data_IF_339309837901
#
_entry.id   IF_339309837901
#
_cell.length_a   1.000
_cell.length_b   1.000
_cell.length_c   1.000
_cell.angle_alpha   90.00
_cell.angle_beta   90.00
_cell.angle_gamma   90.00
#
_symmetry.space_group_name_H-M   'P 1'
#
loop_
_entity.id
_entity.type
_entity.pdbx_description
1 polymer ?
#
# COMPACT_ATOMS: atom_id res chain seq x y z
N UNK A 1 -60.55 0.34 70.66
CA UNK A 1 -58.94 0.45 70.62
C UNK A 1 -58.91 0.95 69.33
N UNK A 2 -59.14 2.59 69.16
CA UNK A 2 -58.68 3.52 68.03
C UNK A 2 -57.79 4.14 68.36
N UNK A 3 -56.71 4.31 67.42
CA UNK A 3 -55.54 4.78 67.36
C UNK A 3 -56.01 7.11 67.29
N UNK A 4 -56.02 7.57 68.19
CA UNK A 4 -56.49 9.19 67.92
C UNK A 4 -54.36 9.67 67.67
N UNK A 5 -55.05 10.64 66.88
CA UNK A 5 -53.63 11.71 66.42
C UNK A 5 -53.57 12.39 68.22
N UNK A 6 -52.52 12.67 68.44
CA UNK A 6 -51.95 13.58 69.11
C UNK A 6 -52.52 15.05 68.63
N UNK A 7 -52.91 15.82 69.19
CA UNK A 7 -53.78 17.30 69.03
C UNK A 7 -54.35 17.68 68.30
N UNK A 8 -54.96 16.69 67.25
CA UNK A 8 -56.34 16.57 66.48
C UNK A 8 -57.21 15.74 67.22
N UNK A 9 -58.59 16.28 66.96
CA UNK A 9 -59.66 15.59 67.48
C UNK A 9 -60.33 14.33 65.87
N UNK A 10 -59.94 13.80 64.91
CA UNK A 10 -59.84 13.39 64.20
C UNK A 10 -58.99 11.87 64.06
N UNK A 11 -60.55 11.00 64.04
CA UNK A 11 -60.17 9.59 64.06
C UNK A 11 -59.97 8.96 62.61
N UNK A 12 -58.89 8.22 62.57
CA UNK A 12 -58.33 7.46 61.04
C UNK A 12 -60.04 6.55 61.18
N UNK A 13 -60.25 7.04 59.58
CA UNK A 13 -61.26 6.35 59.46
C UNK A 13 -61.75 5.03 58.87
N UNK A 14 -62.85 4.46 58.13
CA UNK A 14 -62.76 3.24 57.12
C UNK A 14 -63.73 4.04 56.63
N UNK A 15 -64.28 3.82 55.05
CA UNK A 15 -63.34 3.20 54.22
C UNK A 15 -63.73 3.89 52.62
N UNK A 16 -62.76 4.37 52.10
CA UNK A 16 -62.78 5.48 50.25
C UNK A 16 -62.20 6.08 50.42
N UNK A 17 -60.70 6.18 50.48
CA UNK A 17 -59.89 6.44 49.45
C UNK A 17 -59.95 6.76 48.20
N UNK A 18 -59.11 8.05 48.27
CA UNK A 18 -57.72 8.47 47.55
C UNK A 18 -56.66 8.56 48.54
N UNK A 19 -57.23 8.64 50.26
CA UNK A 19 -56.27 8.66 50.95
C UNK A 19 -55.58 8.17 50.80
N UNK A 20 -54.66 7.29 50.43
CA UNK A 20 -53.23 6.58 50.64
C UNK A 20 -51.95 7.66 50.90
N UNK A 21 -51.89 9.03 51.18
CA UNK A 21 -51.15 9.63 51.83
C UNK A 21 -50.94 9.03 53.60
N UNK A 22 -50.37 7.89 53.66
CA UNK A 22 -50.86 6.79 54.79
C UNK A 22 -50.52 7.99 55.95
N UNK A 23 -51.53 7.91 56.98
CA UNK A 23 -51.88 8.37 58.18
C UNK A 23 -50.47 6.75 58.73
N UNK A 24 -48.80 6.59 58.01
CA UNK A 24 -48.12 6.24 59.09
C UNK A 24 -47.46 6.46 60.21
N UNK A 25 -48.57 6.56 61.20
CA UNK A 25 -48.39 6.57 62.42
C UNK A 25 -47.68 5.55 62.79
N UNK A 26 -45.84 5.67 63.11
CA UNK A 26 -45.52 4.86 63.39
C UNK A 26 -45.71 4.56 65.04
N UNK A 27 -45.04 2.54 65.47
CA UNK A 27 -45.77 2.74 66.47
C UNK A 27 -44.37 1.93 66.58
N UNK A 28 -43.34 1.81 66.27
CA UNK A 28 -41.90 0.88 66.30
C UNK A 28 -41.12 2.19 65.86
N UNK A 29 -39.58 2.30 65.42
CA UNK A 29 -38.55 2.73 64.76
C UNK A 29 -38.77 2.02 63.42
N UNK A 30 -38.96 1.05 63.26
CA UNK A 30 -38.84 0.16 61.75
C UNK A 30 -40.00 0.86 61.12
N UNK A 31 -41.02 1.57 61.59
CA UNK A 31 -42.38 1.99 60.67
C UNK A 31 -41.83 3.15 59.91
N UNK A 32 -40.72 4.06 60.20
CA UNK A 32 -40.46 5.09 59.67
C UNK A 32 -38.72 4.83 58.96
N UNK A 33 -38.71 5.44 57.36
CA UNK A 33 -37.46 5.18 56.59
C UNK A 33 -37.09 6.63 56.56
N UNK A 34 -35.81 6.64 55.60
CA UNK A 34 -35.17 7.57 55.26
C UNK A 34 -34.49 8.92 56.53
N UNK A 35 -33.89 7.97 57.10
CA UNK A 35 -33.51 8.75 58.51
C UNK A 35 -34.60 9.30 59.71
N UNK A 36 -35.54 8.89 59.47
CA UNK A 36 -37.06 9.68 60.13
C UNK A 36 -37.00 9.00 61.66
N UNK A 37 -37.06 9.84 62.57
CA UNK A 37 -37.88 8.56 64.30
C UNK A 37 -38.79 8.47 64.31
N UNK A 38 -39.48 7.76 65.00
CA UNK A 38 -40.79 7.41 65.39
C UNK A 38 -40.93 8.57 66.57
N UNK A 39 -41.77 9.56 66.65
CA UNK A 39 -41.75 10.33 67.92
C UNK A 39 -43.34 10.57 67.84
N UNK A 40 -44.24 10.45 69.40
CA UNK A 40 -45.29 10.63 69.40
C UNK A 40 -46.53 10.34 68.20
N UNK A 41 -46.20 8.98 67.33
CA UNK A 41 -46.86 8.44 66.60
C UNK A 41 -46.38 9.02 65.22
N UNK A 42 -45.61 9.71 64.73
CA UNK A 42 -45.67 10.73 63.55
C UNK A 42 -43.54 10.21 63.56
N UNK A 43 -43.28 9.61 61.34
CA UNK A 43 -42.07 10.06 61.62
C UNK A 43 -41.42 10.97 61.31
N UNK A 44 -40.71 11.68 62.12
CA UNK A 44 -40.02 13.15 62.56
C UNK A 44 -38.77 13.39 61.42
N UNK A 45 -37.75 14.21 61.18
CA UNK A 45 -36.61 13.94 60.73
C UNK A 45 -35.71 14.47 62.11
N UNK A 46 -35.03 13.67 62.21
CA UNK A 46 -34.58 14.36 64.30
C UNK A 46 -33.36 15.41 63.43
N UNK A 47 -32.75 15.98 62.48
CA UNK A 47 -31.90 16.81 62.17
C UNK A 47 -32.70 18.02 61.71
N UNK A 48 -33.91 17.82 60.29
CA UNK A 48 -34.75 18.83 60.44
C UNK A 48 -33.71 19.78 59.55
N UNK A 49 -32.74 19.09 58.89
CA UNK A 49 -31.83 20.05 57.54
C UNK A 49 -32.13 19.63 56.40
N UNK A 50 -31.99 20.82 55.59
CA UNK A 50 -32.27 21.06 54.40
C UNK A 50 -31.17 20.37 53.08
N UNK A 51 -30.02 19.65 53.82
CA UNK A 51 -28.81 19.04 53.46
C UNK A 51 -28.04 17.89 54.14
N UNK A 52 -27.57 17.29 54.01
CA UNK A 52 -26.79 16.08 54.24
C UNK A 52 -25.86 17.16 55.02
N UNK A 53 -25.71 16.54 56.42
CA UNK A 53 -24.70 17.06 57.50
C UNK A 53 -23.31 16.81 57.41
N UNK A 54 -23.20 15.45 57.04
CA UNK A 54 -21.77 14.48 56.69
C UNK A 54 -22.28 13.34 55.80
N UNK A 55 -21.24 13.82 54.63
CA UNK A 55 -21.12 12.89 53.26
C UNK A 55 -20.51 12.01 53.20
N UNK A 56 -20.18 11.34 54.70
CA UNK A 56 -19.47 9.77 55.07
C UNK A 56 -20.10 9.26 56.42
N UNK A 57 -21.24 9.74 56.99
CA UNK A 57 -21.42 9.60 58.25
C UNK A 57 -22.78 8.23 58.29
N UNK A 58 -23.26 8.03 57.00
CA UNK A 58 -24.42 7.25 56.56
C UNK A 58 -25.46 7.09 57.05
N UNK A 59 -25.64 8.64 57.43
CA UNK A 59 -27.11 8.89 57.77
C UNK A 59 -27.83 9.79 56.61
N UNK A 60 -29.33 9.79 56.55
CA UNK A 60 -29.99 10.67 55.92
C UNK A 60 -30.43 11.82 56.40
N UNK A 61 -29.42 12.73 56.84
CA UNK A 61 -29.56 13.96 57.29
C UNK A 61 -30.71 14.61 57.79
N UNK A 62 -31.15 14.79 56.29
CA UNK A 62 -32.28 15.54 56.07
C UNK A 62 -33.46 15.15 55.63
N UNK A 63 -33.27 13.40 55.55
CA UNK A 63 -34.04 12.48 55.05
C UNK A 63 -35.04 12.35 54.27
N UNK A 64 -34.56 12.98 52.97
CA UNK A 64 -34.86 13.15 51.74
C UNK A 64 -34.99 11.62 50.87
N UNK A 65 -34.59 10.46 51.40
CA UNK A 65 -34.27 9.32 50.83
C UNK A 65 -33.14 8.77 50.33
N UNK A 66 -32.11 9.81 50.44
CA UNK A 66 -30.60 10.22 50.26
C UNK A 66 -29.72 9.71 51.11
N UNK A 67 -28.27 9.09 50.81
CA UNK A 67 -27.54 8.91 52.01
C UNK A 67 -26.58 9.46 51.53
N UNK A 68 -25.03 10.32 52.36
CA UNK A 68 -24.03 10.39 52.13
C UNK A 68 -23.84 10.96 50.52
N UNK A 69 -22.72 10.58 50.58
CA UNK A 69 -22.67 10.90 48.71
C UNK A 69 -23.46 10.04 47.23
N UNK A 70 -24.30 9.05 47.89
CA UNK A 70 -25.52 8.61 46.99
C UNK A 70 -26.54 9.79 46.95
N UNK A 71 -26.54 10.82 47.90
CA UNK A 71 -27.28 12.15 47.41
C UNK A 71 -26.08 12.83 46.90
N UNK A 72 -26.48 13.02 45.47
CA UNK A 72 -25.62 13.83 44.70
C UNK A 72 -26.22 15.39 44.85
N UNK A 73 -27.57 15.34 44.92
CA UNK A 73 -28.37 17.04 45.43
C UNK A 73 -26.99 17.49 46.37
N UNK A 74 -26.97 16.73 47.45
CA UNK A 74 -26.48 17.29 48.76
C UNK A 74 -25.30 16.86 48.73
N UNK A 75 -24.50 16.19 48.23
CA UNK A 75 -23.01 15.88 49.06
C UNK A 75 -22.10 15.47 47.77
N UNK A 76 -22.77 15.94 46.20
CA UNK A 76 -21.94 16.05 45.09
C UNK A 76 -20.41 16.94 45.15
N UNK A 77 -19.00 16.01 45.16
CA UNK A 77 -18.27 16.59 45.50
C UNK A 77 -17.71 17.28 47.07
N UNK A 78 -18.77 16.41 47.81
CA UNK A 78 -18.54 16.90 49.26
C UNK A 78 -16.84 15.90 49.66
N UNK A 79 -15.89 16.37 50.47
CA UNK A 79 -14.96 15.50 50.64
C UNK A 79 -15.87 14.56 51.60
N UNK A 80 -14.79 13.33 51.23
CA UNK A 80 -15.47 11.80 51.77
C UNK A 80 -14.53 11.10 52.44
N UNK A 81 -14.17 11.11 53.53
CA UNK A 81 -13.08 10.19 54.12
C UNK A 81 -11.60 11.07 53.86
N UNK A 82 -10.28 10.89 54.36
CA UNK A 82 -9.42 11.08 54.17
C UNK A 82 -8.59 11.33 53.14
N UNK A 83 -7.24 12.10 52.79
CA UNK A 83 -6.37 12.34 51.78
C UNK A 83 -6.91 12.52 50.48
N UNK A 84 -8.13 14.06 50.41
CA UNK A 84 -8.55 14.52 49.07
C UNK A 84 -9.26 13.35 48.38
N UNK A 85 -10.34 12.50 48.63
CA UNK A 85 -11.27 12.31 48.12
C UNK A 85 -12.51 12.90 48.70
N UNK A 86 -13.49 12.57 47.18
CA UNK A 86 -14.66 13.27 46.97
C UNK A 86 -15.65 12.26 46.51
N UNK A 87 -17.08 13.05 46.85
CA UNK A 87 -18.36 12.04 46.40
C UNK A 87 -17.93 12.62 44.64
N UNK A 88 -18.28 11.06 44.23
CA UNK A 88 -17.83 11.72 42.34
C UNK A 88 -19.08 11.14 41.64
N UNK A 89 -20.34 11.34 41.00
CA UNK A 89 -21.58 10.43 40.34
C UNK A 89 -22.16 9.92 41.43
N UNK A 90 -22.48 10.02 42.76
CA UNK A 90 -23.25 9.14 43.71
C UNK A 90 -22.16 8.05 44.71
N UNK A 91 -20.64 8.42 44.43
CA UNK A 91 -19.78 7.81 45.18
C UNK A 91 -18.55 8.31 45.81
N UNK A 92 -17.98 7.85 46.92
CA UNK A 92 -16.82 8.39 47.05
C UNK A 92 -16.02 7.97 46.47
N UNK A 93 -14.92 8.78 45.66
CA UNK A 93 -13.84 8.36 44.68
C UNK A 93 -12.71 9.24 45.05
N UNK A 94 -11.29 8.97 45.01
CA UNK A 94 -10.16 9.27 44.31
C UNK A 94 -10.91 9.75 42.58
N UNK A 95 -10.43 11.38 42.83
CA UNK A 95 -10.54 11.69 41.38
C UNK A 95 -9.51 11.03 40.37
N UNK A 96 -8.27 10.43 40.99
CA UNK A 96 -7.63 10.49 39.66
C UNK A 96 -6.88 8.93 39.78
N UNK A 97 -5.83 8.38 39.30
CA UNK A 97 -5.30 7.15 39.05
C UNK A 97 -3.98 7.16 39.58
N UNK A 98 -3.54 5.88 39.41
CA UNK A 98 -1.78 6.05 39.53
C UNK A 98 -1.19 7.07 39.64
N UNK A 99 -0.34 6.80 40.86
CA UNK A 99 0.72 8.46 40.79
C UNK A 99 1.14 8.57 39.42
N UNK A 100 1.28 10.03 38.73
CA UNK A 100 2.07 9.84 37.94
C UNK A 100 3.57 10.79 38.50
N UNK A 101 4.18 9.88 37.65
CA UNK A 101 5.72 10.20 38.33
C UNK A 101 6.36 11.61 38.13
N UNK A 102 7.07 12.17 38.92
CA UNK A 102 7.58 13.82 38.60
C UNK A 102 6.55 15.00 38.28
N UNK A 103 5.34 14.46 39.42
CA UNK A 103 4.40 15.55 39.24
C UNK A 103 4.25 15.73 40.60
N UNK A 104 3.49 16.99 41.33
CA UNK A 104 3.55 17.02 42.44
C UNK A 104 2.31 16.18 43.13
N UNK A 105 1.39 15.94 42.52
CA UNK A 105 0.02 15.17 42.74
C UNK A 105 -0.11 13.96 43.88
N UNK A 106 -1.42 13.72 44.26
CA UNK A 106 -1.49 12.50 44.75
C UNK A 106 -2.88 12.00 44.14
N UNK A 107 -2.43 11.38 42.73
CA UNK A 107 -3.52 11.13 41.70
C UNK A 107 -4.23 9.82 42.39
N UNK A 108 -3.37 9.13 43.30
CA UNK A 108 -4.16 7.87 44.13
C UNK A 108 -4.46 8.60 45.46
N UNK A 109 -4.65 9.16 45.99
CA UNK A 109 -5.54 10.31 47.15
C UNK A 109 -5.01 9.29 48.66
N UNK A 110 -3.31 8.98 48.72
CA UNK A 110 -2.94 8.47 49.82
C UNK A 110 -2.63 9.35 50.77
N UNK A 111 -2.60 10.65 50.46
CA UNK A 111 -1.48 11.73 51.60
C UNK A 111 -0.81 11.65 51.30
N UNK A 112 0.27 11.03 50.09
CA UNK A 112 1.96 11.65 49.99
C UNK A 112 1.48 11.63 48.28
N UNK A 113 2.99 12.14 47.50
CA UNK A 113 3.48 12.61 46.05
C UNK A 113 4.32 11.41 45.51
N UNK A 114 4.24 11.00 44.65
CA UNK A 114 5.09 10.06 44.43
C UNK A 114 5.53 9.28 44.40
N UNK A 115 4.62 8.35 45.31
CA UNK A 115 5.03 7.40 45.98
C UNK A 115 4.92 5.72 45.30
N UNK A 116 5.92 5.18 45.17
CA UNK A 116 6.22 3.72 44.02
C UNK A 116 6.66 4.33 42.87
N UNK A 117 6.94 5.29 42.71
CA UNK A 117 7.68 5.82 41.72
C UNK A 117 9.16 5.55 42.09
N UNK A 118 9.98 4.44 41.05
CA UNK A 118 11.06 3.92 41.22
C UNK A 118 12.07 5.24 40.91
N UNK A 119 12.37 5.78 42.51
CA UNK A 119 13.61 6.77 41.61
C UNK A 119 14.72 6.15 41.77
N UNK A 120 14.68 5.35 40.52
CA UNK A 120 15.97 4.24 40.45
C UNK A 120 16.20 4.73 38.61
N UNK A 121 17.16 5.44 37.99
CA UNK A 121 16.89 4.89 36.50
C UNK A 121 16.87 3.73 35.92
N UNK A 122 15.99 3.94 34.68
CA UNK A 122 16.02 2.26 34.17
C UNK A 122 16.72 1.34 34.27
N UNK A 123 16.48 0.37 34.92
CA UNK A 123 17.40 -0.67 35.38
C UNK A 123 17.46 -1.53 34.48
N UNK A 124 17.09 -1.26 33.30
CA UNK A 124 17.56 -2.25 31.71
C UNK A 124 17.50 -1.36 30.47
N UNK A 125 18.17 -0.66 30.33
CA UNK A 125 18.64 0.48 28.72
C UNK A 125 18.73 0.08 27.75
N UNK A 126 17.93 -1.45 27.21
CA UNK A 126 17.73 -2.15 26.16
C UNK A 126 16.61 -3.15 25.91
N UNK A 127 15.71 -2.98 27.04
CA UNK A 127 15.00 -3.81 26.66
C UNK A 127 13.95 -3.40 26.12
N UNK A 128 12.95 -1.81 25.67
CA UNK A 128 12.38 -1.19 24.80
C UNK A 128 11.22 -1.12 25.35
N UNK A 129 11.64 -0.85 27.56
CA UNK A 129 10.43 -0.92 28.29
C UNK A 129 10.99 0.19 29.27
N UNK A 130 10.07 1.01 29.50
CA UNK A 130 9.69 2.41 30.50
C UNK A 130 9.65 1.79 31.91
N UNK A 131 10.59 1.17 32.75
CA UNK A 131 11.15 0.10 32.98
C UNK A 131 10.70 1.59 34.74
N UNK A 132 11.37 2.71 34.77
CA UNK A 132 10.77 3.21 36.31
C UNK A 132 9.68 4.38 35.85
N UNK A 133 9.24 4.21 34.66
CA UNK A 133 7.32 4.73 34.13
C UNK A 133 7.71 6.11 33.98
N UNK A 134 8.85 7.00 34.01
CA UNK A 134 8.97 8.35 33.37
C UNK A 134 8.57 8.82 32.11
N UNK A 135 8.14 7.99 31.30
CA UNK A 135 7.58 8.59 29.95
C UNK A 135 9.45 8.26 28.64
N UNK A 136 9.90 8.17 29.37
CA UNK A 136 11.86 7.70 28.83
C UNK A 136 11.45 6.39 28.51
N UNK A 137 12.55 5.57 27.50
CA UNK A 137 12.69 4.22 27.35
C UNK A 137 14.23 3.79 27.04
N UNK A 138 14.50 3.02 27.25
CA UNK A 138 15.85 2.67 27.38
C UNK A 138 17.19 3.74 27.12
N UNK A 139 18.06 4.11 25.82
CA UNK A 139 18.87 5.35 26.24
C UNK A 139 18.49 6.48 25.89
N UNK A 140 17.12 6.59 25.63
CA UNK A 140 16.20 8.35 26.01
C UNK A 140 15.99 8.50 27.21
N UNK A 141 16.24 7.39 28.14
CA UNK A 141 16.08 7.79 29.42
C UNK A 141 17.53 8.33 30.03
N UNK A 142 17.14 9.59 30.85
CA UNK A 142 18.42 10.56 31.45
C UNK A 142 19.05 9.31 32.52
N UNK A 143 18.29 8.31 32.97
CA UNK A 143 19.20 6.72 33.84
C UNK A 143 19.58 6.31 33.21
N UNK A 144 19.87 6.05 32.23
CA UNK A 144 20.49 5.09 31.10
C UNK A 144 21.64 5.82 31.17
N UNK A 145 22.37 6.73 31.23
CA UNK A 145 23.48 7.18 30.39
C UNK A 145 24.61 7.14 31.05
N UNK A 146 25.71 6.26 30.45
CA UNK A 146 26.71 5.43 30.54
C UNK A 146 26.33 3.77 31.03
N UNK A 147 25.25 3.41 31.12
CA UNK A 147 24.85 2.05 31.00
C UNK A 147 24.90 1.22 29.96
N UNK A 148 24.54 0.36 29.70
CA UNK A 148 25.14 -1.08 28.75
C UNK A 148 23.34 -1.18 27.96
N UNK A 149 23.12 -0.90 27.18
CA UNK A 149 22.03 -1.21 26.07
C UNK A 149 21.80 -2.36 25.58
N UNK A 150 22.65 -3.63 26.09
CA UNK A 150 22.71 -4.72 25.14
C UNK A 150 23.64 -5.82 25.56
N UNK A 151 24.99 -5.44 24.61
CA UNK A 151 26.04 -6.05 24.62
C UNK A 151 27.49 -5.78 25.93
N UNK A 152 27.99 -6.17 25.67
CA UNK A 152 29.47 -5.95 26.89
C UNK A 152 30.22 -4.43 26.23
N UNK A 153 30.24 -4.24 25.25
CA UNK A 153 30.60 -3.24 24.41
C UNK A 153 30.18 -1.74 24.37
N UNK A 154 28.46 -1.95 24.51
CA UNK A 154 28.02 -0.98 23.94
C UNK A 154 27.24 -0.36 25.68
N UNK A 155 26.79 0.87 25.21
CA UNK A 155 26.37 2.02 26.21
C UNK A 155 26.10 3.12 25.66
N UNK A 156 24.99 3.72 26.61
CA UNK A 156 23.57 4.99 25.95
C UNK A 156 25.02 5.86 26.36
N UNK A 157 24.74 6.83 25.32
CA UNK A 157 25.37 8.41 25.10
C UNK A 157 24.09 8.91 24.36
N UNK A 158 24.14 10.03 24.99
CA UNK A 158 23.29 11.05 24.19
C UNK A 158 22.19 10.48 23.48
N UNK A 159 21.33 9.65 24.56
CA UNK A 159 19.87 9.61 23.69
C UNK A 159 19.79 8.31 22.96
N UNK A 160 21.75 7.29 22.89
CA UNK A 160 21.03 6.19 21.53
C UNK A 160 22.43 5.67 22.35
N UNK A 161 22.01 4.06 22.04
CA UNK A 161 22.71 3.02 22.57
C UNK A 161 23.94 2.99 21.47
N UNK A 162 25.57 3.36 21.88
CA UNK A 162 26.54 3.01 21.10
C UNK A 162 26.86 1.82 21.02
N UNK A 163 27.36 1.44 20.14
CA UNK A 163 28.88 -0.14 19.91
C UNK A 163 29.79 0.11 19.44
N UNK A 164 30.74 0.58 20.36
CA UNK A 164 31.90 0.87 20.10
C UNK A 164 33.27 -0.20 19.77
N UNK A 165 32.58 -1.10 19.68
CA UNK A 165 33.29 -2.48 18.51
C UNK A 165 32.86 -2.82 17.32
N UNK A 166 30.94 -1.90 16.91
CA UNK A 166 31.07 -2.21 15.33
C UNK A 166 30.92 -0.90 14.70
N UNK A 167 31.35 -0.83 13.83
CA UNK A 167 31.21 0.66 13.16
C UNK A 167 29.94 0.96 12.77
N UNK A 168 29.68 2.21 12.03
CA UNK A 168 28.62 3.20 11.84
C UNK A 168 28.03 1.92 10.91
N UNK A 169 26.77 1.92 10.87
CA UNK A 169 25.69 1.59 9.57
C UNK A 169 25.84 2.92 8.54
N UNK A 170 25.79 2.13 6.92
CA UNK A 170 25.79 3.48 6.57
C UNK A 170 24.53 3.91 5.74
N UNK A 171 24.07 5.00 5.81
CA UNK A 171 22.76 6.00 5.77
C UNK A 171 22.14 6.07 7.58
N UNK A 172 23.14 5.42 8.29
CA UNK A 172 22.54 5.81 10.27
C UNK A 172 22.93 6.92 10.51
N UNK A 173 23.07 7.01 11.75
CA UNK A 173 24.18 8.07 12.49
C UNK A 173 25.05 7.27 12.73
N UNK A 174 25.89 8.02 14.35
CA UNK A 174 26.67 7.28 15.07
C UNK A 174 26.48 6.75 16.02
N UNK A 175 26.27 5.56 15.24
CA UNK A 175 26.36 4.01 16.18
C UNK A 175 27.30 3.40 16.81
N UNK A 176 28.44 4.05 16.74
CA UNK A 176 29.73 4.07 17.50
C UNK A 176 29.54 5.12 18.26
N UNK A 177 29.54 6.14 18.27
CA UNK A 177 29.64 7.59 18.94
C UNK A 177 30.88 7.88 19.29
N UNK A 178 31.71 7.70 18.18
CA UNK A 178 33.39 8.65 17.81
C UNK A 178 33.52 9.73 17.03
N UNK A 179 32.05 10.56 17.08
CA UNK A 179 31.71 11.64 16.73
C UNK A 179 32.19 12.24 15.37
N UNK A 180 31.70 10.72 14.54
CA UNK A 180 31.64 11.34 13.06
C UNK A 180 30.79 9.99 12.67
N UNK A 181 30.40 9.78 11.40
CA UNK A 181 29.23 9.11 11.01
C UNK A 181 29.36 8.68 9.29
N UNK A 182 29.30 7.34 9.19
CA UNK A 182 29.59 6.95 8.03
C UNK A 182 31.12 6.62 7.56
N UNK A 183 32.30 6.89 8.53
CA UNK A 183 33.74 6.08 8.60
C UNK A 183 34.00 5.25 8.06
N UNK A 184 33.22 3.73 7.96
CA UNK A 184 33.50 2.29 8.11
C UNK A 184 32.79 2.21 7.03
N UNK A 185 31.94 3.00 6.28
CA UNK A 185 31.34 2.63 4.82
C UNK A 185 32.19 1.66 3.61
N UNK A 186 32.62 0.60 3.99
CA UNK A 186 32.71 0.27 2.36
C UNK A 186 31.53 0.48 1.43
N UNK A 187 31.32 1.38 0.66
CA UNK A 187 30.23 2.02 0.43
C UNK A 187 28.90 1.52 -0.47
N UNK A 188 27.43 1.40 0.30
CA UNK A 188 26.48 1.24 -0.54
C UNK A 188 26.13 2.93 -0.72
N UNK A 189 27.10 3.65 -1.91
CA UNK A 189 26.74 5.15 -1.89
C UNK A 189 27.47 5.12 -3.57
N UNK A 190 26.03 5.69 -4.25
CA UNK A 190 26.36 5.89 -5.74
C UNK A 190 27.59 6.32 -5.81
N UNK A 191 28.40 6.16 -6.80
CA UNK A 191 29.69 6.48 -6.96
C UNK A 191 29.45 7.78 -8.03
N UNK A 192 30.33 8.94 -7.91
CA UNK A 192 29.75 10.02 -8.07
C UNK A 192 30.73 10.21 -9.67
N UNK A 193 30.14 9.25 -10.61
CA UNK A 193 30.77 9.41 -11.74
C UNK A 193 31.53 10.45 -12.60
N UNK A 194 31.45 11.84 -12.43
CA UNK A 194 31.86 12.89 -13.05
C UNK A 194 33.02 13.78 -12.41
N UNK A 195 33.35 13.58 -11.21
CA UNK A 195 34.40 14.74 -10.54
C UNK A 195 35.41 14.24 -10.53
N UNK A 196 36.11 12.89 -11.58
CA UNK A 196 37.70 12.69 -11.41
C UNK A 196 38.34 12.59 -10.09
N UNK A 197 38.02 12.39 -9.25
CA UNK A 197 37.93 12.03 -8.08
C UNK A 197 37.99 10.08 -7.95
N UNK A 198 38.90 9.62 -7.12
CA UNK A 198 39.11 7.96 -7.17
C UNK A 198 38.13 7.36 -6.32
N UNK A 199 37.33 6.20 -6.33
CA UNK A 199 36.78 5.28 -5.84
C UNK A 199 36.46 5.92 -4.67
N UNK A 200 35.36 6.86 -4.76
CA UNK A 200 34.19 7.19 -3.95
C UNK A 200 33.47 6.43 -2.01
N UNK A 201 33.18 5.15 -3.73
CA UNK A 201 32.76 3.75 -2.81
C UNK A 201 33.37 2.80 -2.36
N UNK A 202 34.91 2.96 -2.34
CA UNK A 202 36.00 1.97 -1.69
C UNK A 202 36.40 0.82 -2.35
N UNK A 203 34.94 0.61 -3.46
CA UNK A 203 34.72 -0.56 -3.87
C UNK A 203 36.35 -0.91 -5.21
N UNK A 204 37.18 0.04 -4.99
CA UNK A 204 38.52 -0.29 -6.07
C UNK A 204 38.78 -0.02 -7.45
N UNK A 205 37.57 0.34 -8.13
CA UNK A 205 37.40 0.83 -9.11
C UNK A 205 36.36 2.62 -9.06
N UNK A 206 36.68 2.97 -10.56
CA UNK A 206 36.74 5.01 -9.93
C UNK A 206 35.77 5.43 -11.24
N UNK A 207 35.06 6.46 -10.91
CA UNK A 207 34.24 6.80 -12.34
C UNK A 207 33.39 5.77 -12.89
N UNK A 208 33.43 5.94 -14.08
CA UNK A 208 32.93 5.07 -15.44
C UNK A 208 33.42 3.46 -15.36
N UNK A 209 35.03 3.09 -14.88
CA UNK A 209 35.54 2.31 -14.34
C UNK A 209 35.00 0.88 -13.21
N UNK A 210 33.97 1.29 -12.48
CA UNK A 210 32.91 1.10 -12.09
C UNK A 210 31.80 0.85 -12.42
N UNK A 211 31.17 -0.05 -12.70
CA UNK A 211 30.13 -1.03 -14.02
C UNK A 211 28.96 -0.92 -12.88
N UNK A 212 29.01 -0.76 -11.42
CA UNK A 212 28.38 -1.48 -10.86
C UNK A 212 27.16 -0.25 -9.95
N UNK A 213 28.07 0.98 -9.99
CA UNK A 213 27.99 2.02 -9.34
C UNK A 213 27.81 3.25 -10.81
N UNK A 214 28.53 3.01 -11.85
CA UNK A 214 28.62 4.41 -13.15
C UNK A 214 27.84 3.03 -14.42
N UNK A 215 26.74 2.80 -14.37
CA UNK A 215 26.37 1.84 -15.78
C UNK A 215 26.14 2.60 -16.72
N UNK A 216 26.25 2.21 -17.65
CA UNK A 216 26.40 2.42 -18.80
C UNK A 216 25.37 3.52 -19.54
N UNK A 217 26.16 4.81 -20.01
CA UNK A 217 25.11 5.81 -20.15
C UNK A 217 25.29 6.58 -18.93
N UNK A 218 25.22 6.40 -18.17
CA UNK A 218 25.78 7.23 -16.70
C UNK A 218 26.41 8.68 -17.13
N UNK A 219 25.92 9.81 -17.22
CA UNK A 219 26.48 11.21 -17.33
C UNK A 219 27.70 11.19 -16.56
N UNK A 220 28.67 11.49 -17.26
CA UNK A 220 30.36 11.85 -16.61
C UNK A 220 31.11 13.25 -16.96
N UNK A 221 30.34 13.84 -17.42
CA UNK A 221 30.91 15.43 -17.32
C UNK A 221 30.23 16.38 -18.24
N UNK A 222 29.98 17.38 -18.52
CA UNK A 222 29.51 18.21 -19.38
C UNK A 222 29.68 17.64 -20.50
N UNK A 223 28.47 17.03 -21.15
CA UNK A 223 28.01 16.37 -22.65
C UNK A 223 29.11 15.28 -22.68
N UNK A 224 29.08 14.76 -21.51
CA UNK A 224 30.10 13.44 -21.33
C UNK A 224 29.17 12.65 -20.77
N UNK A 225 29.23 10.90 -21.32
CA UNK A 225 28.77 9.94 -20.85
C UNK A 225 29.53 8.62 -20.13
N UNK A 226 29.60 7.71 -19.62
CA UNK A 226 29.95 6.44 -19.79
C UNK A 226 29.83 5.49 -20.72
N UNK A 227 30.67 4.90 -21.09
CA UNK A 227 30.89 4.27 -22.05
C UNK A 227 31.90 3.03 -22.05
N UNK A 228 31.83 1.71 -22.16
CA UNK A 228 32.85 0.75 -22.02
C UNK A 228 33.84 0.91 -20.82
N UNK A 229 33.29 1.04 -19.97
CA UNK A 229 34.23 2.00 -18.81
C UNK A 229 34.89 2.94 -18.59
N UNK A 230 34.16 4.25 -19.70
CA UNK A 230 35.52 5.80 -19.91
C UNK A 230 34.30 6.09 -20.04
N UNK A 231 34.57 7.56 -19.49
CA UNK A 231 33.82 8.70 -19.68
C UNK A 231 34.71 9.29 -21.08
N UNK A 232 33.09 9.31 -21.51
CA UNK A 232 33.26 9.56 -23.29
C UNK A 232 33.04 10.56 -23.61
N UNK A 233 33.19 11.47 -24.87
CA UNK A 233 32.16 12.98 -25.02
C UNK A 233 31.43 12.34 -25.98
N UNK A 234 29.77 12.81 -25.32
CA UNK A 234 28.93 12.41 -26.71
C UNK A 234 28.52 13.45 -26.91
N UNK A 235 29.07 13.75 -28.07
CA UNK A 235 29.48 15.15 -28.82
C UNK A 235 28.60 15.90 -29.03
N UNK A 236 27.36 16.30 -28.08
CA UNK A 236 26.18 16.82 -27.97
C UNK A 236 25.32 17.52 -28.78
N UNK A 237 25.36 16.02 -29.83
CA UNK A 237 23.97 15.91 -30.55
C UNK A 237 23.22 14.61 -29.97
N UNK A 238 22.07 14.61 -30.53
CA UNK A 238 21.25 13.78 -30.30
C UNK A 238 21.19 13.15 -31.62
N UNK A 239 22.23 12.74 -32.22
CA UNK A 239 22.25 11.69 -33.47
C UNK A 239 24.23 11.35 -33.92
N UNK A 240 23.68 10.33 -34.54
CA UNK A 240 25.62 10.10 -34.83
C UNK A 240 25.92 10.94 -35.34
N UNK A 241 26.97 11.45 -35.57
CA UNK A 241 27.85 12.46 -36.33
C UNK A 241 28.82 12.39 -37.52
N UNK A 242 29.56 10.93 -37.46
CA UNK A 242 30.47 10.67 -37.99
C UNK A 242 30.29 9.09 -37.78
N UNK A 243 29.41 8.75 -38.82
CA UNK A 243 28.66 7.58 -39.42
C UNK A 243 29.55 6.39 -39.62
N UNK A 244 31.09 6.54 -39.00
CA UNK A 244 32.19 5.64 -39.68
C UNK A 244 33.08 5.55 -39.05
N UNK A 245 33.48 6.36 -37.64
CA UNK A 245 35.23 6.85 -36.71
C UNK A 245 34.74 5.33 -35.94
N UNK A 246 33.85 4.82 -35.70
CA UNK A 246 34.02 3.47 -34.79
C UNK A 246 33.64 4.12 -33.67
N UNK A 247 33.28 4.85 -33.43
CA UNK A 247 32.31 5.84 -31.77
C UNK A 247 31.18 6.24 -31.78
N UNK A 248 30.64 6.21 -30.44
CA UNK A 248 29.29 5.99 -30.46
C UNK A 248 28.62 7.66 -30.01
N UNK A 249 28.99 8.26 -30.96
CA UNK A 249 28.78 9.95 -30.69
C UNK A 249 27.52 10.43 -29.70
N UNK A 250 26.13 9.84 -30.05
CA UNK A 250 24.85 10.42 -28.99
C UNK A 250 24.62 9.04 -28.32
N UNK A 251 25.55 8.40 -28.16
CA UNK A 251 25.54 7.18 -26.59
C UNK A 251 24.53 6.17 -26.24
N UNK A 252 23.40 6.49 -27.84
CA UNK A 252 22.39 5.11 -27.89
C UNK A 252 23.01 3.43 -27.49
N UNK A 253 23.75 3.57 -27.41
CA UNK A 253 24.28 2.12 -27.74
C UNK A 253 24.63 2.04 -28.56
N UNK A 254 24.31 3.12 -29.93
CA UNK A 254 24.85 1.72 -31.22
C UNK A 254 25.56 2.91 -31.82
N UNK A 255 26.69 2.17 -32.69
CA UNK A 255 27.61 2.76 -32.97
C UNK A 255 27.69 2.99 -34.53
N UNK A 256 27.98 3.89 -35.24
CA UNK A 256 28.46 4.31 -37.04
C UNK A 256 27.09 3.80 -37.83
N UNK A 257 27.21 2.69 -38.35
CA UNK A 257 25.98 2.64 -39.14
C UNK A 257 25.24 1.02 -38.56
N UNK A 258 25.68 0.80 -36.91
CA UNK A 258 25.15 0.20 -36.17
C UNK A 258 23.30 0.77 -35.78
N UNK A 259 24.02 1.94 -35.39
CA UNK A 259 22.56 3.23 -35.36
C UNK A 259 22.06 3.74 -36.71
N UNK A 260 20.99 2.85 -36.77
CA UNK A 260 20.19 3.15 -38.22
C UNK A 260 19.10 4.39 -38.02
N UNK A 261 18.64 4.75 -36.78
CA UNK A 261 18.05 5.79 -36.31
C UNK A 261 18.84 6.71 -36.72
N UNK A 262 20.02 7.38 -36.04
CA UNK A 262 20.51 7.98 -36.21
C UNK A 262 21.44 8.77 -37.17
N UNK A 263 22.15 7.59 -38.07
CA UNK A 263 23.12 7.43 -39.48
C UNK A 263 21.98 7.10 -40.38
N UNK A 264 20.97 7.45 -40.42
CA UNK A 264 20.05 7.58 -41.50
C UNK A 264 20.51 8.38 -42.65
N UNK A 265 21.36 7.58 -43.48
CA UNK A 265 21.75 7.49 -45.02
C UNK A 265 22.60 8.90 -45.32
N UNK A 266 23.71 9.16 -44.02
CA UNK A 266 24.23 10.41 -44.37
C UNK A 266 25.74 10.00 -44.52
N UNK A 267 26.36 10.19 -46.31
CA UNK A 267 27.62 9.62 -46.08
C UNK A 267 29.00 8.62 -45.92
N UNK A 268 28.41 7.40 -45.19
CA UNK A 268 28.97 6.26 -45.38
C UNK A 268 28.21 4.77 -45.48
N UNK A 269 27.30 4.93 -44.42
CA UNK A 269 26.50 3.33 -44.50
C UNK A 269 25.42 3.89 -45.74
N UNK A 270 25.94 2.21 -46.73
CA UNK A 270 25.56 2.52 -48.17
C UNK A 270 23.82 1.90 -48.28
N UNK A 271 22.97 2.72 -48.25
CA UNK A 271 21.57 2.40 -48.52
C UNK A 271 21.91 2.73 -49.89
N UNK A 272 21.42 1.58 -50.50
CA UNK A 272 20.93 1.31 -52.07
C UNK A 272 19.29 1.09 -52.12
N UNK A 273 19.00 1.85 -52.33
CA UNK A 273 17.42 2.11 -52.75
C UNK A 273 16.05 1.31 -52.43
N UNK A 274 15.45 1.26 -50.81
CA UNK A 274 14.20 1.23 -51.52
C UNK A 274 13.65 1.95 -50.46
N UNK A 275 12.61 2.81 -50.46
CA UNK A 275 11.26 3.45 -49.11
C UNK A 275 10.07 2.98 -49.02
N UNK A 276 10.32 2.78 -47.82
CA UNK A 276 9.49 1.94 -46.89
C UNK A 276 10.23 2.10 -45.39
N UNK A 277 9.27 2.65 -44.47
CA UNK A 277 9.51 3.14 -43.18
C UNK A 277 9.14 2.38 -42.34
N UNK A 278 9.75 1.12 -41.93
CA UNK A 278 9.42 -0.13 -40.85
C UNK A 278 10.85 -0.02 -40.25
N UNK A 279 10.74 0.73 -39.28
CA UNK A 279 11.94 0.46 -38.31
C UNK A 279 11.34 -1.10 -37.45
N UNK A 280 12.48 -2.21 -37.93
CA UNK A 280 11.97 -3.78 -37.02
C UNK A 280 13.33 -4.22 -37.59
N UNK A 281 14.48 -4.82 -36.56
CA UNK A 281 15.29 -5.73 -36.96
C UNK A 281 14.49 -6.67 -35.62
N UNK A 282 13.96 -7.97 -35.74
CA UNK A 282 13.87 -9.33 -35.22
C UNK A 282 15.20 -10.24 -35.62
N UNK A 283 16.11 -9.90 -35.56
CA UNK A 283 17.17 -10.83 -35.27
C UNK A 283 17.06 -11.60 -34.12
N UNK A 284 15.94 -12.68 -33.94
CA UNK A 284 15.74 -13.38 -32.51
C UNK A 284 16.00 -15.04 -32.78
N UNK A 285 16.77 -15.21 -32.52
CA UNK A 285 17.40 -16.86 -31.92
C UNK A 285 17.77 -17.11 -30.82
N UNK A 286 16.56 -16.93 -29.38
CA UNK A 286 16.74 -17.57 -28.05
C UNK A 286 15.36 -17.59 -27.42
N UNK A 287 14.62 -18.88 -27.23
CA UNK A 287 13.46 -18.60 -25.95
C UNK A 287 13.57 -18.57 -25.16
N UNK A 288 12.87 -17.59 -24.26
CA UNK A 288 13.05 -17.33 -22.64
C UNK A 288 11.58 -16.64 -22.91
N UNK A 289 10.49 -17.02 -21.42
CA UNK A 289 9.47 -16.78 -21.52
C UNK A 289 9.31 -16.06 -20.67
N UNK A 290 8.55 -14.68 -20.52
CA UNK A 290 7.48 -14.44 -19.54
C UNK A 290 6.27 -13.75 -19.87
N UNK A 291 5.15 -13.85 -20.28
CA UNK A 291 4.07 -13.48 -20.52
C UNK A 291 3.40 -12.68 -19.52
N UNK A 292 2.92 -11.47 -19.80
CA UNK A 292 2.43 -10.40 -18.96
C UNK A 292 1.91 -9.05 -19.70
N UNK A 293 0.55 -8.91 -20.31
CA UNK A 293 -0.42 -7.82 -20.82
C UNK A 293 0.01 -7.38 -22.05
N UNK A 294 0.45 -7.70 -23.20
CA UNK A 294 0.34 -7.35 -24.65
C UNK A 294 -0.70 -8.47 -25.19
N UNK A 295 -1.79 -8.28 -25.97
CA UNK A 295 -2.27 -9.15 -26.57
C UNK A 295 -2.52 -8.58 -28.16
N UNK A 296 -1.76 -8.75 -29.14
CA UNK A 296 -1.86 -8.39 -30.34
C UNK A 296 -0.46 -7.34 -30.74
N UNK A 297 0.50 -7.81 -31.47
CA UNK A 297 1.14 -7.63 -32.55
C UNK A 297 2.73 -8.43 -32.32
N UNK A 298 2.69 -9.41 -31.62
CA UNK A 298 4.44 -10.04 -31.46
C UNK A 298 3.72 -11.51 -31.57
N UNK A 299 2.98 -12.48 -32.49
CA UNK A 299 3.14 -13.78 -33.21
C UNK A 299 2.98 -13.57 -34.66
N UNK A 300 3.87 -13.74 -35.59
CA UNK A 300 5.20 -15.13 -35.24
C UNK A 300 5.39 -15.25 -36.76
N UNK A 301 6.55 -15.57 -37.55
CA UNK A 301 6.70 -15.86 -38.94
C UNK A 301 5.75 -16.34 -39.65
N UNK A 302 5.20 -14.92 -40.95
CA UNK A 302 4.61 -14.85 -41.22
C UNK A 302 3.71 -15.36 -41.97
N UNK A 303 2.00 -15.52 -41.74
CA UNK A 303 0.96 -16.55 -42.33
C UNK A 303 0.89 -17.46 -43.44
N UNK A 304 1.15 -18.68 -43.40
CA UNK A 304 1.18 -19.58 -44.86
C UNK A 304 -0.47 -19.71 -45.30
N UNK A 305 -0.35 -18.28 -46.37
CA UNK A 305 -1.48 -17.89 -47.21
C UNK A 305 -2.51 -18.84 -47.90
N UNK A 306 -2.11 -20.16 -47.54
CA UNK A 306 -2.60 -21.83 -48.11
C UNK A 306 -2.76 -22.77 -47.31
N UNK A 307 -2.78 -22.61 -46.30
CA UNK A 307 -2.99 -23.98 -45.21
C UNK A 307 -4.37 -23.96 -44.56
N UNK A 308 -5.35 -22.99 -44.26
CA UNK A 308 -6.49 -23.06 -43.37
C UNK A 308 -6.30 -22.62 -42.30
N UNK A 309 -5.19 -22.51 -41.65
CA UNK A 309 -5.26 -22.14 -40.69
C UNK A 309 -4.07 -20.59 -39.82
N UNK A 310 -4.37 -19.78 -39.37
CA UNK A 310 -4.13 -18.54 -38.71
C UNK A 310 -2.63 -18.73 -38.07
N UNK A 311 -1.47 -18.99 -38.68
CA UNK A 311 -0.34 -19.12 -38.12
C UNK A 311 0.35 -18.07 -37.24
N UNK A 312 -0.58 -16.86 -37.24
CA UNK A 312 0.39 -15.85 -37.02
C UNK A 312 -0.68 -15.23 -35.42
N UNK A 313 -1.86 -16.09 -35.42
CA UNK A 313 -2.87 -15.97 -34.70
C UNK A 313 -3.41 -14.85 -34.38
N UNK A 314 -3.60 -14.10 -35.28
CA UNK A 314 -4.38 -12.80 -35.22
C UNK A 314 -5.23 -12.69 -35.88
N UNK A 315 -6.32 -13.91 -36.17
CA UNK A 315 -7.31 -14.05 -36.05
C UNK A 315 -8.09 -13.99 -37.51
N UNK A 316 -7.42 -14.05 -38.60
CA UNK A 316 -7.73 -14.12 -39.81
C UNK A 316 -6.66 -15.33 -40.17
N UNK A 317 -7.24 -15.76 -41.96
CA UNK A 317 -6.84 -16.85 -42.22
C UNK A 317 -6.37 -16.88 -43.75
N UNK A 318 -5.22 -17.41 -44.36
CA UNK A 318 -4.99 -17.33 -45.26
C UNK A 318 -4.76 -16.12 -46.35
N UNK A 319 -6.12 -15.76 -47.29
CA UNK A 319 -6.05 -14.55 -47.59
C UNK A 319 -7.05 -13.88 -47.16
N UNK A 320 -7.41 -14.19 -46.26
CA UNK A 320 -8.67 -13.51 -45.27
C UNK A 320 -7.44 -12.46 -43.92
N UNK A 321 -5.95 -12.73 -44.15
CA UNK A 321 -5.12 -12.48 -43.60
C UNK A 321 -4.34 -11.14 -44.23
N UNK A 322 -3.67 -10.00 -44.01
CA UNK A 322 -3.33 -9.10 -44.47
C UNK A 322 -2.06 -8.83 -44.81
N UNK A 323 -1.38 -9.62 -44.29
CA UNK A 323 0.19 -10.00 -44.46
C UNK A 323 0.14 -10.98 -46.04
N UNK A 324 -1.20 -11.44 -46.33
CA UNK A 324 -1.09 -12.46 -47.48
C UNK A 324 -1.37 -11.90 -48.55
N UNK A 325 -1.61 -10.55 -48.84
CA UNK A 325 -1.94 -9.80 -50.08
C UNK A 325 -0.75 -9.83 -51.16
N UNK A 326 -1.16 -9.92 -52.22
CA UNK A 326 -0.29 -10.35 -52.99
C UNK A 326 0.41 -11.67 -53.09
N UNK A 327 0.46 -12.62 -52.25
CA UNK A 327 0.70 -13.91 -51.97
C UNK A 327 0.05 -15.17 -52.65
N UNK A 328 0.78 -16.27 -53.16
CA UNK A 328 0.24 -17.11 -53.64
C UNK A 328 -0.54 -18.21 -53.06
N UNK A 329 -1.74 -18.64 -53.30
CA UNK A 329 -2.63 -19.42 -52.31
C UNK A 329 -2.71 -20.25 -52.88
N UNK A 330 -3.76 -21.66 -51.92
CA UNK A 330 -3.71 -22.80 -52.70
C UNK A 330 -5.38 -22.67 -54.02
N UNK A 331 -4.99 -23.38 -54.72
CA UNK A 331 -5.98 -23.34 -56.43
C UNK A 331 -4.54 -22.43 -57.33
N UNK A 332 -3.58 -22.19 -56.58
CA UNK A 332 -2.52 -20.79 -58.10
C UNK A 332 -3.06 -19.56 -58.30
N UNK A 333 -4.09 -19.25 -57.46
CA UNK A 333 -4.46 -18.01 -57.48
C UNK A 333 -3.54 -17.14 -56.65
N UNK A 334 -3.54 -15.38 -56.42
CA UNK A 334 -3.24 -14.72 -55.74
C UNK A 334 -3.69 -14.02 -54.58
N UNK A 335 -3.91 -13.59 -53.56
CA UNK A 335 -4.40 -13.14 -52.24
C UNK A 335 -5.00 -11.66 -52.79
N UNK A 336 -6.43 -11.52 -52.77
CA UNK A 336 -6.29 -9.95 -52.72
C UNK A 336 -6.34 -9.01 -51.27
N UNK A 337 -6.19 -7.49 -52.09
CA UNK A 337 -5.25 -6.63 -50.71
C UNK A 337 -6.73 -6.36 -50.10
N UNK A 338 -7.67 -6.91 -49.96
CA UNK A 338 -8.77 -6.21 -49.34
C UNK A 338 -9.15 -6.45 -47.40
N UNK A 339 -8.64 -7.57 -47.27
CA UNK A 339 -8.41 -8.09 -46.25
C UNK A 339 -9.75 -8.13 -45.32
N UNK A 340 -10.32 -9.15 -45.71
CA UNK A 340 -11.99 -9.25 -45.11
C UNK A 340 -12.66 -10.55 -45.24
N UNK A 341 -12.44 -10.99 -46.37
CA UNK A 341 -12.94 -12.36 -47.08
C UNK A 341 -11.81 -12.94 -47.35
N UNK A 342 -11.73 -14.41 -47.09
CA UNK A 342 -10.59 -15.72 -47.33
C UNK A 342 -10.61 -15.68 -49.04
N UNK A 343 -10.42 -14.68 -49.84
CA UNK A 343 -10.73 -14.73 -51.19
C UNK A 343 -9.30 -14.61 -51.98
N UNK A 344 -8.82 -15.88 -52.55
CA UNK A 344 -8.11 -16.44 -53.64
C UNK A 344 -8.20 -16.15 -54.70
N UNK A 345 -7.92 -15.27 -55.94
CA UNK A 345 -7.72 -14.21 -57.09
C UNK A 345 -7.11 -15.29 -57.81
N UNK A 346 -7.59 -15.70 -58.56
CA UNK A 346 -6.90 -16.54 -60.13
C UNK A 346 -7.51 -17.56 -60.48
N UNK A 347 -7.99 -16.87 -61.80
CA UNK A 347 -9.02 -17.68 -62.56
C UNK A 347 -9.14 -18.94 -62.93
N UNK A 348 -9.92 -19.92 -62.72
CA UNK A 348 -10.25 -21.03 -62.80
C UNK A 348 -9.34 -21.92 -63.76
N UNK A 349 -7.94 -22.24 -62.90
CA UNK A 349 -7.24 -23.12 -64.69
C UNK A 349 -7.80 -24.15 -65.01
N UNK A 350 -8.03 -25.11 -64.69
CA UNK A 350 -8.74 -26.31 -65.14
C UNK A 350 -10.28 -26.77 -65.08
N UNK A 351 -11.02 -25.79 -66.24
CA UNK A 351 -12.37 -26.05 -66.25
C UNK A 351 -12.48 -27.60 -67.14
N UNK A 352 -13.30 -28.19 -66.02
CA UNK A 352 -13.33 -29.53 -66.36
C UNK A 352 -13.22 -30.77 -65.43
N UNK A 353 -12.76 -30.45 -64.13
CA UNK A 353 -12.36 -31.36 -63.13
C UNK A 353 -13.22 -31.42 -61.89
N UNK A 354 -14.09 -30.44 -62.39
CA UNK A 354 -15.19 -30.60 -60.65
C UNK A 354 -14.74 -29.93 -59.74
N UNK A 355 -13.60 -29.56 -59.64
CA UNK A 355 -12.87 -29.02 -58.28
C UNK A 355 -12.51 -26.89 -58.83
N UNK A 356 -13.31 -26.65 -57.63
CA UNK A 356 -13.04 -25.29 -57.51
C UNK A 356 -11.57 -24.57 -57.48
N UNK A 357 -10.80 -24.40 -58.55
CA UNK A 357 -9.44 -24.65 -58.45
C UNK A 357 -8.83 -23.17 -58.16
N UNK A 358 -9.59 -22.19 -58.14
CA UNK A 358 -9.77 -20.65 -57.25
C UNK A 358 -10.03 -20.69 -56.04
N UNK A 359 -10.86 -21.43 -55.82
CA UNK A 359 -11.74 -21.59 -54.38
C UNK A 359 -12.86 -20.14 -54.73
N UNK A 360 -13.46 -19.53 -55.03
CA UNK A 360 -14.52 -18.67 -55.17
C UNK A 360 -15.61 -18.79 -55.05
N UNK A 361 -16.25 -20.23 -55.06
CA UNK A 361 -17.30 -21.06 -54.80
C UNK A 361 -17.92 -21.42 -56.03
N UNK A 362 -17.30 -20.92 -57.13
CA UNK A 362 -18.22 -21.80 -58.46
C UNK A 362 -17.12 -23.04 -58.86
N UNK A 363 -17.28 -23.66 -59.62
CA UNK A 363 -16.40 -24.75 -60.33
C UNK A 363 -16.85 -25.08 -61.77
N UNK A 364 -15.81 -25.55 -62.35
CA UNK A 364 -15.67 -25.37 -63.68
C UNK A 364 -16.69 -24.54 -65.01
N UNK A 365 -17.87 -24.90 -65.29
CA UNK A 365 -18.43 -24.37 -66.49
C UNK A 365 -20.05 -23.16 -65.49
N UNK A 366 -20.08 -23.36 -63.88
CA UNK A 366 -20.34 -22.85 -63.36
C UNK A 366 -19.60 -21.25 -62.81
N UNK A 367 -18.20 -21.61 -63.21
CA UNK A 367 -17.30 -20.12 -62.59
C UNK A 367 -17.29 -18.99 -64.08
N UNK A 368 -17.05 -17.74 -64.38
CA UNK A 368 -17.08 -17.33 -65.03
C UNK A 368 -15.58 -16.80 -65.51
N UNK A 369 -14.55 -17.29 -65.32
CA UNK A 369 -13.39 -17.09 -65.73
C UNK A 369 -13.31 -18.62 -66.78
N UNK A 370 -13.93 -19.91 -66.53
CA UNK A 370 -14.48 -20.49 -67.43
C UNK A 370 -15.25 -20.68 -68.75
N UNK A 371 -15.48 -19.65 -68.74
CA UNK A 371 -16.46 -18.95 -70.03
C UNK A 371 -16.32 -19.14 -71.24
N UNK A 372 -14.32 -18.75 -71.66
CA UNK A 372 -13.86 -18.48 -72.66
C UNK A 372 -13.26 -20.43 -72.76
N UNK A 373 -13.31 -21.13 -72.06
CA UNK A 373 -12.89 -22.66 -72.22
C UNK A 373 -13.72 -23.73 -73.27
N UNK A 374 -13.05 -24.52 -74.15
CA UNK A 374 -13.92 -25.29 -74.78
C UNK A 374 -14.67 -26.20 -73.59
N UNK A 375 -15.74 -26.01 -73.65
CA UNK A 375 -16.65 -26.83 -72.56
C UNK A 375 -17.97 -26.32 -72.45
N UNK A 376 -17.74 -25.31 -72.27
CA UNK A 376 -18.47 -23.68 -71.61
C UNK A 376 -19.29 -23.05 -71.86
N UNK A 377 -18.66 -22.44 -72.98
CA UNK A 377 -18.78 -21.52 -73.75
C UNK A 377 -20.08 -22.31 -75.05
N UNK A 378 -21.46 -22.69 -74.54
CA UNK A 378 -22.68 -21.96 -75.02
C UNK A 378 -23.49 -22.02 -74.45
N UNK A 379 -23.96 -21.72 -73.34
CA UNK A 379 -25.01 -21.33 -72.33
C UNK A 379 -26.19 -22.17 -72.35
N UNK A 380 -25.25 -23.56 -71.83
CA UNK A 380 -26.37 -24.63 -71.47
C UNK A 380 -26.10 -25.45 -69.65
N UNK A 381 -27.32 -25.00 -69.05
CA UNK A 381 -27.98 -25.99 -68.00
C UNK A 381 -26.96 -27.61 -68.09
N UNK A 382 -25.84 -27.96 -67.31
CA UNK A 382 -26.64 -28.94 -67.02
C UNK A 382 -25.60 -30.66 -66.92
N UNK A 383 -24.47 -30.88 -66.46
CA UNK A 383 -24.36 -31.99 -65.94
C UNK A 383 -25.11 -32.28 -64.56
N UNK A 384 -26.53 -31.96 -64.55
CA UNK A 384 -26.59 -32.40 -63.48
C UNK A 384 -27.17 -33.87 -63.28
N UNK A 385 -26.79 -34.69 -62.76
CA UNK A 385 -27.48 -36.23 -62.66
C UNK A 385 -26.42 -37.63 -63.71
N UNK A 386 -25.40 -37.96 -62.93
CA UNK A 386 -25.60 -39.58 -63.68
C UNK A 386 -24.93 -40.57 -62.12
N UNK A 387 -25.98 -40.76 -61.73
CA UNK A 387 -26.36 -41.91 -61.11
C UNK A 387 -25.46 -42.50 -59.65
N UNK A 388 -26.04 -42.18 -58.41
CA UNK A 388 -26.61 -43.36 -57.42
C UNK A 388 -27.34 -44.39 -57.90
N UNK A 389 -26.38 -45.40 -58.00
CA UNK A 389 -27.10 -47.08 -59.00
C UNK A 389 -26.28 -47.54 -58.19
#
# INVERSE_FOLDING_TARGET
GSCRCPGTREICGEPGDEARMACVGCTTPEDCTNGRLCEDGACLCPGGLSAEASCTDGADDDCDGMVDCADRADCERAACGDFGRACIEGSCRCPGTREICGEPGDEDCDGNVDEGCMSGGETRCGNGADDDMDGATDCEDAGCEGFSCGGADTACERGVCCDYVSPDTCGGGDEDCDGTTDEDCAMSGDEVCTDGSGDEDGDGFEDCGDLVDCPEGTPCGFERRCVMAACMDCGGEAFESDCSDGFDDDCDGMVDCGDIEDCDCVGSCGCSADAGVDGGTDGGTDGGVDAGVDAGSDAGDGEDCANGIDDDVDGATDCGDVECAGRACLGGGICDDDGFEDHCVGGESTCGNFLDDDADGLTDCADPDCFFQPGCGDGGLGVSDASAG
#
